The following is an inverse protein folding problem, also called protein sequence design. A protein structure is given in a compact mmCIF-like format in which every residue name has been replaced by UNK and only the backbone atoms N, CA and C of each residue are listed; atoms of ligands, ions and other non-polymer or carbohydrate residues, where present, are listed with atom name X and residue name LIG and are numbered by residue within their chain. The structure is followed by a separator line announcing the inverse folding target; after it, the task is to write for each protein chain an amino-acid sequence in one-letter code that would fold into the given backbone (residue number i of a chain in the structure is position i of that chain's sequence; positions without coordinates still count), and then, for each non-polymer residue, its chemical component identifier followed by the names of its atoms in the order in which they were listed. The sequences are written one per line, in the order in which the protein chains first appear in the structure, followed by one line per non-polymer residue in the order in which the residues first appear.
data_IF_733355617358
#
_entry.id   IF_733355617358
#
_cell.length_a   1.000
_cell.length_b   1.000
_cell.length_c   1.000
_cell.angle_alpha   90.00
_cell.angle_beta   90.00
_cell.angle_gamma   90.00
#
_symmetry.space_group_name_H-M   'P 1'
#
loop_
_entity.id
_entity.type
_entity.pdbx_description
1 polymer ?
#
# COMPACT_ATOMS: atom_id res chain seq x y z
N UNK A 1 -26.12 6.49 32.57
CA UNK A 1 -25.77 7.82 33.12
C UNK A 1 -25.07 9.04 32.55
N UNK A 2 -25.17 9.95 33.12
CA UNK A 2 -24.67 11.39 32.59
C UNK A 2 -22.66 10.99 32.21
N UNK A 3 -22.18 10.65 33.64
CA UNK A 3 -20.84 10.28 33.68
C UNK A 3 -20.38 9.18 32.63
N UNK A 4 -21.17 8.52 32.17
CA UNK A 4 -20.95 6.72 31.85
C UNK A 4 -20.32 7.48 30.23
N UNK A 5 -21.16 8.75 29.80
CA UNK A 5 -20.97 9.27 28.54
C UNK A 5 -19.89 10.67 28.41
N UNK A 6 -19.12 10.73 29.81
CA UNK A 6 -18.65 11.57 30.02
C UNK A 6 -17.07 11.06 29.74
N UNK A 7 -17.20 9.69 30.54
CA UNK A 7 -16.19 8.46 30.32
C UNK A 7 -15.80 8.32 29.23
N UNK A 8 -16.80 7.52 28.51
CA UNK A 8 -16.83 7.08 27.06
C UNK A 8 -16.04 8.35 26.08
N UNK A 9 -16.36 9.77 26.11
CA UNK A 9 -16.07 10.82 25.22
C UNK A 9 -14.67 11.26 25.38
N UNK A 10 -14.07 11.05 26.61
CA UNK A 10 -12.83 11.36 27.15
C UNK A 10 -12.12 10.09 26.37
N UNK A 11 -11.99 8.77 26.57
CA UNK A 11 -11.72 7.61 26.17
C UNK A 11 -11.25 7.30 24.45
N UNK A 12 -12.65 7.94 24.49
CA UNK A 12 -12.29 8.46 22.70
C UNK A 12 -11.27 9.29 22.12
N UNK A 13 -11.81 10.29 22.23
CA UNK A 13 -10.84 11.21 22.19
C UNK A 13 -9.08 10.79 22.49
N UNK A 14 -9.13 10.23 23.53
CA UNK A 14 -7.71 9.78 23.64
C UNK A 14 -7.29 8.84 22.74
N UNK A 15 -8.40 7.93 22.45
CA UNK A 15 -7.87 6.96 21.03
C UNK A 15 -7.81 7.22 20.12
N UNK A 16 -8.47 8.40 19.63
CA UNK A 16 -8.34 9.06 18.65
C UNK A 16 -7.23 10.13 18.59
N UNK A 17 -7.01 10.79 19.65
CA UNK A 17 -5.47 11.37 19.41
C UNK A 17 -4.41 10.47 19.54
N UNK A 18 -4.25 9.39 19.97
CA UNK A 18 -3.39 8.40 20.39
C UNK A 18 -2.97 8.10 18.35
N UNK A 19 -4.44 7.47 17.71
CA UNK A 19 -4.41 7.00 16.23
C UNK A 19 -3.89 8.06 15.81
N UNK A 20 -4.21 9.12 15.53
CA UNK A 20 -3.89 10.47 14.69
C UNK A 20 -2.20 10.84 15.20
N UNK A 21 -1.51 9.61 15.89
CA UNK A 21 -0.16 9.85 15.83
C UNK A 21 0.97 8.56 15.00
N UNK A 22 -0.46 7.88 14.20
CA UNK A 22 -0.14 6.75 13.73
C UNK A 22 -0.75 6.77 12.18
N UNK A 23 -1.97 7.56 12.34
CA UNK A 23 -2.94 7.22 10.68
C UNK A 23 -2.52 8.77 10.10
N UNK A 24 -2.44 8.77 9.08
CA UNK A 24 -1.83 10.38 8.60
C UNK A 24 -3.41 10.86 8.08
N UNK A 25 -4.62 10.29 7.98
CA UNK A 25 -5.29 10.57 7.36
C UNK A 25 -7.02 9.57 7.31
N UNK A 26 -8.63 9.56 7.38
CA UNK A 26 -8.87 8.62 6.61
C UNK A 26 -9.46 8.88 5.25
N UNK A 27 -8.16 9.72 4.68
CA UNK A 27 -8.61 9.16 3.10
C UNK A 27 -7.31 10.20 2.62
N UNK A 28 -6.98 9.90 1.57
CA UNK A 28 -5.72 10.46 0.72
C UNK A 28 -5.97 11.84 0.97
N UNK A 29 -6.91 12.94 0.73
CA UNK A 29 -7.38 13.76 0.94
C UNK A 29 -6.67 14.48 2.01
N UNK A 30 -7.10 14.01 3.19
CA UNK A 30 -6.80 14.19 4.53
C UNK A 30 -5.14 13.57 4.82
N UNK A 31 -4.43 12.71 4.58
CA UNK A 31 -3.13 12.44 4.29
C UNK A 31 -2.24 13.45 3.69
N UNK A 32 -2.86 14.02 2.69
CA UNK A 32 -1.59 14.53 1.34
C UNK A 32 -1.09 16.48 2.36
N UNK A 33 -1.33 16.60 3.04
CA UNK A 33 -0.73 17.57 3.92
C UNK A 33 0.18 17.43 4.39
N UNK A 34 -0.14 16.07 5.19
CA UNK A 34 1.03 15.46 6.28
C UNK A 34 1.96 15.33 5.54
N UNK A 35 1.80 14.07 3.83
CA UNK A 35 2.76 13.83 3.06
C UNK A 35 3.51 14.86 2.72
N UNK A 36 2.45 16.06 2.18
CA UNK A 36 3.74 17.54 1.48
C UNK A 36 4.63 18.00 3.10
N UNK A 37 4.17 18.05 4.01
CA UNK A 37 5.09 18.28 5.13
C UNK A 37 6.38 17.37 5.25
N UNK A 38 6.56 16.13 5.19
CA UNK A 38 7.48 15.15 4.95
C UNK A 38 7.91 14.99 4.07
N UNK A 39 7.41 15.11 3.13
CA UNK A 39 8.17 15.47 1.54
C UNK A 39 9.21 16.92 1.66
N UNK A 40 8.62 17.94 2.14
CA UNK A 40 9.57 19.14 2.15
C UNK A 40 10.55 18.92 3.31
N UNK A 41 10.56 18.06 4.69
CA UNK A 41 11.74 17.94 5.58
C UNK A 41 12.44 16.66 5.13
N UNK A 42 12.35 16.65 4.09
CA UNK A 42 13.19 16.15 3.28
C UNK A 42 13.21 14.01 3.58
N UNK A 43 11.74 13.62 4.16
CA UNK A 43 11.29 12.49 4.58
C UNK A 43 10.48 11.91 3.42
N UNK A 44 11.30 10.77 2.55
CA UNK A 44 9.98 9.74 1.85
C UNK A 44 9.25 8.97 2.72
N UNK A 45 8.03 8.51 2.31
CA UNK A 45 7.21 8.12 2.65
C UNK A 45 6.36 6.93 1.71
N UNK A 46 6.18 6.00 2.55
CA UNK A 46 4.69 4.61 2.10
C UNK A 46 3.70 4.70 2.56
N UNK A 47 2.54 5.09 1.91
CA UNK A 47 0.96 4.98 2.07
C UNK A 47 0.79 3.22 2.51
N UNK A 48 0.09 2.84 3.54
CA UNK A 48 -0.93 1.44 3.60
C UNK A 48 -2.14 1.61 3.90
N UNK A 49 -2.75 1.44 3.00
CA UNK A 49 -4.01 1.36 3.27
C UNK A 49 -4.64 0.49 4.40
N UNK A 50 -5.35 0.81 5.66
CA UNK A 50 -5.80 -0.31 6.27
C UNK A 50 -7.29 -0.93 6.16
N UNK A 51 -7.84 -1.89 7.06
CA UNK A 51 -8.78 -2.28 6.31
C UNK A 51 -9.04 -3.65 5.49
N UNK A 52 -7.56 -4.32 5.86
CA UNK A 52 -7.42 -5.47 4.55
C UNK A 52 -7.80 -6.81 4.82
N UNK A 53 -8.88 -6.86 5.48
CA UNK A 53 -9.27 -8.20 6.31
C UNK A 53 -10.42 -8.90 5.09
N UNK A 54 -9.61 -9.45 4.11
CA UNK A 54 -10.53 -9.68 2.88
C UNK A 54 -11.18 -11.11 3.07
N UNK A 55 -12.73 -11.58 3.42
CA UNK A 55 -13.48 -12.72 3.27
C UNK A 55 -13.54 -13.20 2.37
N UNK A 56 -14.15 -12.24 1.04
CA UNK A 56 -14.81 -12.29 -0.41
C UNK A 56 -14.48 -11.54 -1.26
N UNK A 57 -14.41 -12.38 -2.56
CA UNK A 57 -14.01 -11.61 -3.70
C UNK A 57 -14.64 -10.23 -3.99
N UNK A 58 -15.46 -9.69 -3.19
CA UNK A 58 -15.83 -8.86 -3.35
C UNK A 58 -15.62 -7.54 -2.72
N UNK A 59 -14.70 -8.03 -1.01
CA UNK A 59 -13.95 -7.20 -0.39
C UNK A 59 -12.23 -6.78 -1.49
N UNK A 60 -12.16 -8.26 -1.95
CA UNK A 60 -10.66 -8.10 -2.96
C UNK A 60 -10.94 -6.83 -3.96
N UNK A 61 -12.04 -7.11 -4.38
CA UNK A 61 -12.30 -5.87 -5.86
C UNK A 61 -12.40 -4.88 -5.34
N UNK A 62 -12.81 -4.35 -4.02
CA UNK A 62 -13.18 -3.51 -3.44
C UNK A 62 -11.74 -2.73 -2.83
N UNK A 63 -10.65 -3.33 -2.08
CA UNK A 63 -9.23 -3.21 -1.91
C UNK A 63 -8.31 -2.69 -3.20
N UNK A 64 -8.71 -3.48 -3.86
CA UNK A 64 -8.08 -3.52 -5.46
C UNK A 64 -8.52 -1.52 -5.97
N UNK A 65 -9.49 -1.73 -5.69
CA UNK A 65 -10.60 -0.38 -6.39
C UNK A 65 -9.76 1.55 -5.64
N UNK A 66 -9.63 0.68 -4.02
CA UNK A 66 -9.44 1.63 -2.97
C UNK A 66 -7.76 1.87 -3.28
N UNK A 67 -7.07 0.86 -3.88
CA UNK A 67 -5.73 0.91 -3.99
C UNK A 67 -5.49 2.40 -5.50
N UNK A 68 -6.02 1.63 -6.50
CA UNK A 68 -6.58 2.32 -7.89
C UNK A 68 -6.58 3.91 -7.30
N UNK A 69 -7.17 3.98 -6.73
CA UNK A 69 -8.33 5.61 -6.17
C UNK A 69 -7.06 6.15 -5.84
N UNK A 70 -6.40 5.43 -4.47
CA UNK A 70 -5.41 6.39 -3.90
C UNK A 70 -3.88 6.28 -4.59
N UNK A 71 -3.31 5.61 -5.51
CA UNK A 71 -2.38 6.06 -6.48
C UNK A 71 -2.58 6.81 -7.43
N UNK A 72 -4.09 6.66 -7.77
CA UNK A 72 -4.33 8.33 -8.55
C UNK A 72 -4.40 9.78 -7.87
N UNK A 73 -4.86 9.58 -6.62
CA UNK A 73 -5.19 10.52 -6.18
C UNK A 73 -3.55 11.13 -5.37
N UNK A 74 -2.79 10.08 -4.85
CA UNK A 74 -1.60 10.30 -4.64
C UNK A 74 -0.69 11.32 -5.21
N UNK A 75 -0.65 10.10 -6.83
CA UNK A 75 0.16 10.91 -7.86
C UNK A 75 -0.46 12.60 -7.96
N UNK A 76 -1.73 12.14 -8.27
CA UNK A 76 -2.09 14.21 -8.57
C UNK A 76 -1.41 14.91 -7.40
N UNK A 77 -1.36 14.96 -5.89
CA UNK A 77 -1.14 15.28 -4.94
C UNK A 77 0.56 15.98 -4.75
N UNK A 78 0.75 14.99 -5.13
CA UNK A 78 2.39 14.39 -5.44
C UNK A 78 2.92 15.42 -6.50
N UNK A 79 2.39 15.98 -7.56
CA UNK A 79 2.98 16.62 -8.61
C UNK A 79 3.15 18.04 -8.41
N UNK A 80 2.41 18.49 -7.27
CA UNK A 80 2.32 19.97 -6.81
C UNK A 80 3.26 20.32 -5.72
N UNK A 81 3.88 19.29 -5.48
CA UNK A 81 5.03 19.02 -4.11
C UNK A 81 6.16 20.08 -4.89
N UNK A 82 7.30 20.55 -4.00
CA UNK A 82 8.47 20.93 -4.68
C UNK A 82 9.71 20.05 -5.23
N UNK A 83 10.35 20.14 -6.20
CA UNK A 83 11.64 18.77 -5.92
C UNK A 83 11.97 18.96 -5.20
N UNK A 84 12.69 18.07 -5.08
CA UNK A 84 13.86 17.44 -4.08
C UNK A 84 14.87 16.46 -4.82
N UNK A 85 16.22 17.14 -5.22
CA UNK A 85 17.08 15.78 -5.18
C UNK A 85 17.30 14.90 -4.39
N UNK A 86 17.49 15.09 -3.24
CA UNK A 86 17.07 14.01 -2.08
C UNK A 86 16.21 12.86 -2.00
N UNK A 87 14.98 13.16 -2.38
CA UNK A 87 14.20 12.20 -2.56
C UNK A 87 13.40 11.68 -3.94
N UNK A 88 13.99 12.41 -4.74
CA UNK A 88 13.91 12.13 -6.49
C UNK A 88 14.76 11.34 -7.20
N UNK A 89 16.19 11.44 -6.67
CA UNK A 89 17.01 10.72 -7.19
C UNK A 89 18.34 10.02 -6.43
N UNK A 90 18.85 8.70 -6.62
CA UNK A 90 19.97 8.05 -5.89
C UNK A 90 21.06 7.57 -7.45
N UNK A 91 21.86 6.95 -6.89
CA UNK A 91 22.83 6.29 -7.57
C UNK A 91 22.52 5.19 -8.62
N UNK A 92 20.83 5.09 -8.27
CA UNK A 92 20.40 3.95 -9.58
C UNK A 92 19.75 4.74 -10.85
N UNK A 93 19.65 5.84 -10.48
CA UNK A 93 18.61 6.83 -11.49
C UNK A 93 17.60 7.38 -10.41
N UNK A 94 16.06 7.74 -11.21
CA UNK A 94 15.19 8.52 -10.43
C UNK A 94 14.65 7.69 -9.23
N UNK A 95 14.37 8.53 -8.48
CA UNK A 95 13.15 7.81 -7.38
C UNK A 95 11.64 7.98 -7.78
N UNK A 96 10.87 7.42 -7.19
CA UNK A 96 9.34 7.65 -7.49
C UNK A 96 8.89 8.65 -6.35
N UNK A 97 7.85 9.65 -6.43
CA UNK A 97 7.29 10.29 -5.13
C UNK A 97 6.16 9.32 -4.12
N UNK A 98 5.35 9.08 -5.01
CA UNK A 98 4.98 7.67 -4.50
C UNK A 98 4.75 6.02 -4.50
N UNK A 99 5.07 6.19 -3.08
CA UNK A 99 4.97 4.35 -2.61
C UNK A 99 4.04 4.61 -1.86
N UNK A 100 3.33 3.24 -2.83
CA UNK A 100 1.69 2.23 -1.97
C UNK A 100 2.43 0.75 -1.44
N UNK A 101 2.67 0.51 -0.23
CA UNK A 101 1.66 -0.48 0.27
C UNK A 101 0.81 -1.66 0.24
N UNK A 102 1.36 -2.42 -0.34
CA UNK A 102 -0.16 -3.62 -0.66
C UNK A 102 0.38 -5.14 -0.14
N UNK A 103 -1.00 -5.71 0.47
CA UNK A 103 -1.14 -6.95 1.26
C UNK A 103 -1.65 -8.04 -0.06
N UNK A 104 -0.73 -8.58 -0.55
CA UNK A 104 -1.35 -9.81 -1.66
C UNK A 104 -2.04 -10.70 -1.11
N UNK A 105 -2.40 -10.57 0.59
CA UNK A 105 -3.26 -11.47 0.86
C UNK A 105 -4.67 -11.10 0.84
N UNK A 106 -4.66 -9.50 0.74
CA UNK A 106 -6.42 -8.75 0.79
C UNK A 106 -6.48 -8.83 -1.04
N UNK A 107 -5.89 -9.07 -1.87
CA UNK A 107 -6.60 -9.43 -2.96
C UNK A 107 -6.73 -10.73 -3.69
N UNK A 108 -7.29 -11.47 -2.47
CA UNK A 108 -8.17 -12.78 -3.09
C UNK A 108 -8.66 -13.51 -1.34
N UNK A 109 -9.79 -13.78 -1.58
CA UNK A 109 -10.58 -14.13 -0.39
C UNK A 109 -9.75 -16.03 -0.60
N UNK A 110 -8.96 -16.64 -1.54
CA UNK A 110 -8.84 -17.84 -1.88
C UNK A 110 -7.62 -18.00 -2.14
N UNK A 111 -6.73 -17.41 -1.04
CA UNK A 111 -4.67 -17.95 -1.47
C UNK A 111 -4.95 -19.61 -0.59
N UNK A 112 -4.29 -20.30 -0.98
CA UNK A 112 -4.19 -21.76 -1.02
C UNK A 112 -2.55 -22.19 -1.39
N UNK A 113 -1.83 -22.34 -0.50
CA UNK A 113 -0.46 -23.36 -0.61
C UNK A 113 -0.90 -24.35 -1.93
N UNK A 114 -1.70 -25.35 -1.48
CA UNK A 114 -2.22 -26.38 -2.34
C UNK A 114 -2.74 -26.40 -3.55
N UNK A 115 -3.05 -25.19 -3.96
CA UNK A 115 -3.44 -24.52 -5.47
C UNK A 115 -2.58 -23.14 -5.69
N UNK A 116 -1.59 -23.44 -5.71
CA UNK A 116 -1.01 -21.99 -6.11
C UNK A 116 -1.01 -21.13 -7.47
N UNK A 117 -1.50 -22.29 -8.63
CA UNK A 117 -1.55 -21.20 -9.87
C UNK A 117 -3.18 -20.91 -9.83
N UNK A 118 -3.58 -21.65 -9.43
CA UNK A 118 -5.38 -20.83 -8.46
C UNK A 118 -5.31 -19.33 -7.94
N UNK A 119 -4.42 -19.65 -7.10
CA UNK A 119 -3.74 -18.54 -6.12
C UNK A 119 -3.03 -17.45 -6.84
N UNK A 120 -2.58 -17.68 -7.46
CA UNK A 120 -1.90 -16.93 -8.66
C UNK A 120 -2.94 -16.31 -9.85
N UNK A 121 -3.55 -16.96 -10.20
CA UNK A 121 -4.49 -16.41 -11.14
C UNK A 121 -5.73 -15.86 -10.16
N UNK A 122 -5.72 -15.86 -9.44
CA UNK A 122 -7.33 -14.50 -8.35
C UNK A 122 -6.39 -13.71 -8.33
N UNK A 123 -5.41 -13.17 -7.89
CA UNK A 123 -4.50 -12.26 -7.51
C UNK A 123 -3.97 -11.71 -8.41
N UNK A 124 -3.32 -12.20 -9.47
CA UNK A 124 -2.74 -11.45 -10.39
C UNK A 124 -3.89 -10.45 -11.53
N UNK A 125 -5.57 -11.12 -11.29
CA UNK A 125 -5.74 -10.98 -12.40
C UNK A 125 -6.34 -8.91 -11.42
N UNK A 126 -6.31 -9.15 -10.13
CA UNK A 126 -6.36 -7.78 -9.16
C UNK A 126 -4.99 -6.87 -9.21
N UNK A 127 -3.75 -7.82 -9.53
CA UNK A 127 -2.35 -6.81 -9.35
C UNK A 127 -2.23 -6.71 -10.57
N UNK A 128 -2.27 -6.82 -11.81
CA UNK A 128 -2.46 -6.18 -12.67
C UNK A 128 -2.43 -4.33 -13.49
N UNK A 129 -4.20 -4.72 -12.60
CA UNK A 129 -4.28 -3.08 -13.27
C UNK A 129 -3.38 -2.16 -11.86
N UNK A 130 -3.12 -2.53 -10.81
CA UNK A 130 -2.53 -2.10 -9.95
C UNK A 130 -0.75 -1.28 -10.57
N UNK A 131 -0.71 -2.68 -10.80
CA UNK A 131 1.10 -2.26 -11.72
C UNK A 131 0.97 -1.24 -12.69
N UNK A 132 0.00 -1.44 -13.25
CA UNK A 132 -0.06 -1.07 -14.92
C UNK A 132 -0.44 0.62 -14.41
N UNK A 133 -1.15 1.36 -13.61
CA UNK A 133 -1.52 2.46 -13.00
C UNK A 133 -0.51 3.19 -12.27
N UNK A 134 0.24 1.55 -11.43
CA UNK A 134 2.00 2.34 -10.93
C UNK A 134 2.87 2.60 -11.87
N UNK A 135 2.87 2.17 -13.51
CA UNK A 135 3.66 1.90 -14.20
C UNK A 135 3.28 3.96 -14.86
N UNK A 136 2.29 3.70 -15.12
CA UNK A 136 1.36 5.21 -15.67
C UNK A 136 2.12 6.49 -14.84
N UNK A 137 2.21 6.18 -13.44
CA UNK A 137 2.09 7.42 -12.70
C UNK A 137 3.67 7.64 -11.77
N UNK A 138 4.51 6.95 -12.92
CA UNK A 138 6.25 6.59 -11.68
C UNK A 138 5.85 6.21 -10.69
N UNK A 139 4.99 5.43 -9.67
CA UNK A 139 4.94 5.47 -8.40
C UNK A 139 5.45 4.05 -7.74
N UNK A 140 6.00 3.91 -6.86
CA UNK A 140 6.24 2.39 -6.15
C UNK A 140 5.24 1.44 -5.56
N UNK A 141 5.28 0.15 -5.84
CA UNK A 141 4.66 -0.44 -4.99
C UNK A 141 5.57 -1.02 -4.37
N UNK A 142 5.19 -1.30 -3.11
CA UNK A 142 5.96 -2.45 -2.01
C UNK A 142 4.58 -3.57 -1.64
N UNK A 143 5.05 -4.92 -1.62
CA UNK A 143 4.39 -5.66 -1.21
C UNK A 143 4.80 -6.20 0.02
N UNK A 144 3.69 -6.13 1.02
CA UNK A 144 3.60 -6.73 2.50
C UNK A 144 3.89 -8.75 2.85
N UNK A 145 4.77 -9.09 3.48
CA UNK A 145 4.84 -10.21 3.81
C UNK A 145 3.82 -10.28 5.14
N UNK A 146 2.61 -10.39 5.21
CA UNK A 146 1.63 -10.71 6.69
C UNK A 146 2.32 -12.14 7.77
N UNK A 147 2.05 -13.19 6.77
CA UNK A 147 1.63 -13.93 7.30
C UNK A 147 2.98 -14.96 7.61
N UNK A 148 3.53 -16.10 7.70
CA UNK A 148 4.68 -16.74 7.95
C UNK A 148 4.22 -17.85 6.63
N UNK A 149 3.55 -18.78 7.16
CA UNK A 149 2.10 -19.92 6.45
C UNK A 149 2.25 -19.15 4.88
N UNK A 150 1.98 -18.13 4.46
CA UNK A 150 1.65 -18.34 3.05
C UNK A 150 2.46 -17.19 2.20
N UNK A 151 4.03 -17.28 3.44
CA UNK A 151 5.12 -16.03 2.40
C UNK A 151 5.50 -16.96 1.25
N UNK A 152 5.69 -18.13 1.17
CA UNK A 152 6.58 -19.10 0.13
C UNK A 152 5.14 -18.61 -1.02
N UNK A 153 3.99 -18.64 -0.94
CA UNK A 153 2.68 -18.85 -2.24
C UNK A 153 3.22 -17.05 -2.34
N UNK A 154 2.97 -16.17 -1.63
CA UNK A 154 3.03 -14.65 -2.05
C UNK A 154 4.39 -14.48 -2.55
N UNK A 155 5.51 -14.93 -2.37
CA UNK A 155 6.80 -15.06 -2.85
C UNK A 155 6.99 -14.99 -4.72
N UNK A 156 6.07 -16.48 -4.83
CA UNK A 156 6.04 -16.80 -6.08
C UNK A 156 4.83 -16.52 -6.83
N UNK A 157 3.91 -16.17 -5.94
CA UNK A 157 2.95 -14.93 -6.96
C UNK A 157 3.88 -13.70 -7.31
N UNK A 158 4.27 -13.02 -6.51
CA UNK A 158 5.47 -11.32 -6.92
C UNK A 158 6.35 -12.04 -7.81
N UNK A 159 7.22 -13.13 -7.85
CA UNK A 159 8.28 -13.69 -9.02
C UNK A 159 7.47 -13.70 -9.70
N UNK A 160 6.43 -14.63 -10.01
CA UNK A 160 5.91 -14.86 -11.62
C UNK A 160 5.05 -13.57 -11.82
N UNK A 161 4.25 -12.50 -11.48
CA UNK A 161 3.78 -11.29 -12.06
C UNK A 161 5.00 -10.38 -12.57
N UNK A 162 6.78 -10.48 -11.76
CA UNK A 162 7.49 -9.23 -12.18
C UNK A 162 8.21 -9.87 -13.55
N UNK A 163 7.90 -11.27 -13.68
CA UNK A 163 8.60 -12.34 -14.79
C UNK A 163 7.91 -11.84 -15.92
N UNK A 164 6.67 -11.41 -16.42
CA UNK A 164 5.45 -11.36 -17.16
C UNK A 164 6.09 -9.77 -17.90
N UNK A 165 6.69 -10.39 -19.36
CA UNK A 165 7.30 -9.08 -20.06
C UNK A 165 6.49 -7.72 -19.53
N UNK A 166 5.91 -7.27 -19.28
CA UNK A 166 5.07 -5.59 -19.18
C UNK A 166 6.06 -5.13 -17.61
N UNK A 167 6.06 -5.87 -16.61
CA UNK A 167 6.81 -5.64 -15.58
C UNK A 167 7.88 -5.75 -15.27
N UNK A 168 8.39 -6.65 -16.21
CA UNK A 168 10.13 -6.99 -15.81
C UNK A 168 11.09 -6.03 -15.94
N UNK A 169 10.65 -5.23 -16.21
CA UNK A 169 11.24 -3.64 -16.20
C UNK A 169 11.22 -2.69 -15.00
N UNK A 170 10.32 -2.79 -14.20
CA UNK A 170 9.44 -2.22 -13.77
C UNK A 170 10.35 -1.91 -11.76
N UNK A 171 11.21 -0.65 -12.11
CA UNK A 171 12.31 -0.72 -11.24
C UNK A 171 11.35 -0.10 -9.89
N UNK A 172 10.48 -0.51 -9.60
CA UNK A 172 10.03 0.54 -8.43
C UNK A 172 9.11 -0.49 -7.03
N UNK A 173 9.34 -2.04 -7.69
CA UNK A 173 8.21 -2.91 -7.45
C UNK A 173 9.28 -3.91 -6.18
N UNK A 174 8.78 -3.39 -4.85
CA UNK A 174 9.66 -4.29 -3.83
C UNK A 174 8.74 -5.26 -2.60
N UNK A 175 10.02 -5.55 -1.59
CA UNK A 175 9.40 -6.86 -0.58
C UNK A 175 9.71 -6.14 0.60
N UNK A 176 8.63 -6.35 1.40
CA UNK A 176 8.34 -5.73 3.11
C UNK A 176 8.76 -7.20 3.97
N UNK A 177 9.65 -7.49 4.22
CA UNK A 177 9.80 -9.34 4.87
C UNK A 177 10.18 -8.86 6.17
N UNK A 178 9.31 -8.98 7.86
CA UNK A 178 10.22 -8.97 8.86
C UNK A 178 10.17 -10.31 9.05
N UNK A 179 12.08 -10.10 9.61
CA UNK A 179 12.77 -11.37 9.97
C UNK A 179 12.77 -11.37 11.49
N UNK A 180 12.04 -12.50 12.09
CA UNK A 180 12.50 -12.51 13.39
C UNK A 180 13.84 -13.39 13.69
N UNK A 181 15.23 -12.64 14.21
CA UNK A 181 15.79 -13.04 14.70
C UNK A 181 16.23 -13.75 15.95
#
# INVERSE_FOLDING_TARGET
GFWSRLTGKSIRNQVEQMARSFIAGASVADAAPVLSRLWTEGRAWSVDLLGEATISEREADLYRDHCLEALTELGRASAAWPPTALLEEDHLGPLPRVQLSLKISALSSRLDPIDPDGSYRSVAARLRPLVDQALSLPAGVIFDMEQAETKPLLLDIFKRLFAEPPYRAYPYAGLAHTIRL
#
